data_IF_952633567542
#
_entry.id   IF_952633567542
#
_cell.length_a   1.000
_cell.length_b   1.000
_cell.length_c   1.000
_cell.angle_alpha   90.00
_cell.angle_beta   90.00
_cell.angle_gamma   90.00
#
_symmetry.space_group_name_H-M   'P 1'
#
loop_
_entity.id
_entity.type
_entity.pdbx_description
1 polymer ?
#
# COMPACT_ATOMS: atom_id res chain seq x y z
N UNK A 1 -10.14 -8.57 0.59
CA UNK A 1 -9.47 -7.98 -0.39
C UNK A 1 -7.99 -8.22 -0.35
N UNK A 2 -7.52 -8.25 0.88
CA UNK A 2 -5.88 -8.75 1.09
C UNK A 2 -5.60 -10.28 1.22
N UNK A 3 -6.62 -10.69 1.59
CA UNK A 3 -6.37 -12.11 1.72
C UNK A 3 -6.31 -12.69 0.35
N UNK A 4 -7.23 -12.30 -0.75
CA UNK A 4 -6.97 -12.86 -1.86
C UNK A 4 -6.15 -12.54 -3.01
N UNK A 5 -5.18 -11.20 -2.78
CA UNK A 5 -4.44 -10.71 -3.00
C UNK A 5 -2.82 -11.53 -2.56
N UNK A 6 -2.84 -11.60 -1.42
CA UNK A 6 -2.10 -12.72 -1.00
C UNK A 6 -1.97 -13.64 -1.27
N UNK A 7 -3.44 -14.35 -1.63
CA UNK A 7 -3.30 -16.18 -2.02
C UNK A 7 -2.69 -16.42 -3.53
N UNK A 8 -3.45 -14.90 -4.80
CA UNK A 8 -2.75 -14.71 -6.20
C UNK A 8 -0.95 -14.70 -5.92
N UNK A 9 -0.78 -13.80 -5.14
CA UNK A 9 1.20 -13.48 -5.15
C UNK A 9 1.98 -14.82 -4.85
N UNK A 10 0.95 -15.51 -3.35
CA UNK A 10 1.85 -16.68 -3.22
C UNK A 10 1.71 -18.09 -4.37
N UNK A 11 0.93 -17.74 -4.82
CA UNK A 11 0.34 -18.69 -5.99
C UNK A 11 1.20 -18.66 -7.33
N UNK A 12 1.76 -17.31 -7.55
CA UNK A 12 2.34 -16.70 -8.43
C UNK A 12 3.67 -17.00 -8.50
N UNK A 13 4.19 -16.73 -6.93
CA UNK A 13 5.58 -17.17 -6.70
C UNK A 13 6.11 -18.50 -6.62
N UNK A 14 5.29 -19.11 -5.74
CA UNK A 14 5.24 -20.47 -5.21
C UNK A 14 5.65 -21.59 -6.09
N UNK A 15 4.58 -21.48 -7.28
CA UNK A 15 4.18 -22.95 -8.24
C UNK A 15 5.04 -22.69 -9.22
N UNK A 16 5.65 -23.38 -9.42
CA UNK A 16 7.14 -23.72 -10.56
C UNK A 16 6.24 -23.20 -11.64
N UNK A 17 5.26 -23.46 -12.45
CA UNK A 17 4.75 -23.34 -13.84
C UNK A 17 4.44 -21.52 -13.80
N UNK A 18 3.59 -21.26 -12.96
CA UNK A 18 3.07 -19.78 -13.05
C UNK A 18 4.04 -18.58 -12.43
N UNK A 19 5.00 -19.44 -11.78
CA UNK A 19 6.54 -18.44 -11.53
C UNK A 19 7.13 -18.55 -12.77
N UNK A 20 7.36 -19.07 -13.25
CA UNK A 20 8.10 -19.37 -14.84
C UNK A 20 8.02 -18.79 -15.59
N UNK A 21 6.39 -18.79 -15.95
CA UNK A 21 5.83 -18.05 -17.12
C UNK A 21 5.90 -16.64 -16.94
N UNK A 22 5.46 -16.61 -15.45
CA UNK A 22 5.62 -14.96 -15.24
C UNK A 22 7.10 -14.45 -15.11
N UNK A 23 8.05 -14.87 -15.03
CA UNK A 23 9.24 -14.20 -14.98
C UNK A 23 9.97 -14.24 -16.28
N UNK A 24 9.22 -15.15 -17.32
CA UNK A 24 9.21 -14.68 -18.80
C UNK A 24 8.79 -13.74 -19.25
N UNK A 25 7.72 -12.97 -18.84
CA UNK A 25 6.88 -12.17 -19.28
C UNK A 25 8.15 -10.62 -19.19
N UNK A 26 8.33 -9.92 -19.85
CA UNK A 26 9.05 -8.49 -19.97
C UNK A 26 7.91 -7.41 -19.53
N UNK A 27 8.77 -7.10 -18.43
CA UNK A 27 7.94 -5.86 -17.79
C UNK A 27 7.47 -6.39 -16.37
N UNK A 28 7.38 -7.64 -16.40
CA UNK A 28 7.17 -8.36 -15.20
C UNK A 28 7.52 -8.51 -13.74
N UNK A 29 7.55 -8.24 -12.43
CA UNK A 29 8.05 -8.32 -11.04
C UNK A 29 7.65 -9.26 -10.73
N UNK A 30 8.96 -9.55 -9.42
CA UNK A 30 8.48 -10.85 -8.49
C UNK A 30 7.47 -10.41 -7.52
N UNK A 31 6.33 -11.21 -7.20
CA UNK A 31 5.23 -10.98 -6.69
C UNK A 31 5.89 -10.79 -5.45
N UNK A 32 5.07 -9.58 -4.59
CA UNK A 32 5.32 -9.44 -3.00
C UNK A 32 4.32 -10.09 -1.87
N UNK A 33 4.82 -10.19 -1.08
CA UNK A 33 4.14 -11.19 0.39
C UNK A 33 3.98 -9.58 1.00
N UNK A 34 3.04 -9.58 1.90
CA UNK A 34 3.23 -8.42 3.36
C UNK A 34 4.16 -9.34 4.14
N UNK A 35 4.19 -8.67 5.03
CA UNK A 35 5.33 -9.28 6.08
C UNK A 35 4.80 -8.51 7.49
N UNK A 36 5.04 -8.93 8.85
CA UNK A 36 4.57 -8.67 9.79
C UNK A 36 4.50 -7.23 10.56
N UNK A 37 6.29 -7.16 10.20
CA UNK A 37 7.30 -5.86 10.66
C UNK A 37 7.03 -4.61 9.22
N UNK A 38 7.39 -4.92 8.54
CA UNK A 38 7.13 -3.85 7.24
C UNK A 38 5.73 -3.15 7.04
N UNK A 39 5.61 -2.02 7.46
CA UNK A 39 4.50 -1.31 7.64
C UNK A 39 3.95 -1.35 5.87
N UNK A 40 4.77 -1.10 4.98
CA UNK A 40 5.03 -0.71 3.50
C UNK A 40 4.16 -1.97 2.99
N UNK A 41 4.50 -2.94 3.45
CA UNK A 41 4.92 -4.22 2.65
C UNK A 41 3.36 -4.87 2.28
N UNK A 42 2.01 -4.46 2.83
CA UNK A 42 1.07 -4.31 2.20
C UNK A 42 0.61 -3.65 0.70
N UNK A 43 0.89 -2.89 0.73
CA UNK A 43 0.93 -2.38 -0.40
C UNK A 43 2.17 -2.38 -1.67
N UNK A 44 3.17 -2.90 -1.08
CA UNK A 44 4.03 -3.51 -2.04
C UNK A 44 3.26 -4.77 -2.87
N UNK A 45 2.74 -5.31 -1.89
CA UNK A 45 1.48 -6.60 -2.14
C UNK A 45 0.97 -6.22 -3.08
N UNK A 46 -0.21 -5.40 -3.38
CA UNK A 46 -0.98 -4.73 -4.01
C UNK A 46 -0.34 -4.41 -5.56
N UNK A 47 0.38 -3.41 -5.04
CA UNK A 47 1.26 -2.54 -6.33
C UNK A 47 1.50 -3.92 -6.84
N UNK A 48 2.55 -4.84 -6.59
CA UNK A 48 3.13 -6.10 -7.61
C UNK A 48 2.24 -6.92 -8.31
N UNK A 49 0.41 -6.94 -7.42
CA UNK A 49 -0.15 -7.80 -8.20
C UNK A 49 -0.86 -7.27 -9.63
N UNK A 50 -0.66 -5.85 -9.00
CA UNK A 50 -1.35 -4.23 -10.07
C UNK A 50 -0.41 -4.63 -11.48
N UNK A 51 0.84 -4.26 -11.09
CA UNK A 51 1.85 -4.50 -12.03
C UNK A 51 2.11 -5.59 -12.73
N UNK A 52 1.50 -6.59 -12.24
CA UNK A 52 1.16 -8.44 -12.79
C UNK A 52 -0.14 -8.71 -13.72
N UNK A 53 -1.25 -7.92 -13.13
CA UNK A 53 -2.00 -8.18 -13.32
C UNK A 53 -2.15 -8.87 -15.04
N UNK A 54 -2.08 -7.63 -16.11
CA UNK A 54 -2.33 -7.95 -17.29
C UNK A 54 -1.68 -8.77 -18.02
N UNK A 55 -0.51 -9.35 -17.30
CA UNK A 55 0.59 -10.54 -17.92
C UNK A 55 -0.31 -11.73 -17.29
N UNK A 56 -0.55 -11.99 -15.86
CA UNK A 56 -0.90 -13.37 -15.33
C UNK A 56 -2.96 -13.63 -16.20
N UNK A 57 -2.89 -12.07 -16.46
CA UNK A 57 -4.35 -12.56 -17.58
C UNK A 57 -3.83 -13.25 -19.33
N UNK A 58 -2.90 -12.92 -19.24
CA UNK A 58 -2.33 -13.40 -20.94
C UNK A 58 -1.68 -14.54 -21.05
N UNK A 59 -1.14 -15.10 -19.25
CA UNK A 59 -0.67 -16.42 -19.33
C UNK A 59 -1.69 -17.57 -18.80
N UNK A 60 -2.67 -17.47 -18.52
CA UNK A 60 -3.61 -17.96 -18.19
C UNK A 60 -4.84 -18.08 -19.54
N UNK A 61 -4.86 -16.97 -20.77
CA UNK A 61 -5.10 -17.40 -21.85
C UNK A 61 -4.20 -18.04 -22.59
N UNK A 62 -3.29 -17.65 -22.85
CA UNK A 62 -1.72 -18.92 -23.45
C UNK A 62 -1.89 -19.84 -22.93
N UNK A 63 -2.48 -20.58 -21.66
CA UNK A 63 -1.92 -21.67 -21.01
C UNK A 63 -3.22 -22.26 -20.29
N UNK A 64 -4.32 -22.91 -21.05
CA UNK A 64 -5.64 -23.21 -20.41
C UNK A 64 -5.04 -24.38 -19.53
N UNK A 65 -5.81 -24.49 -18.42
CA UNK A 65 -6.21 -25.52 -17.34
C UNK A 65 -4.53 -25.68 -16.76
N UNK A 66 -3.16 -25.10 -16.82
CA UNK A 66 -2.15 -24.82 -16.04
C UNK A 66 -2.30 -24.13 -14.91
N UNK A 67 -3.20 -23.57 -14.66
CA UNK A 67 -3.52 -22.19 -13.26
C UNK A 67 -4.70 -22.99 -12.47
N UNK A 68 -4.70 -23.36 -11.61
CA UNK A 68 -5.32 -23.59 -10.72
C UNK A 68 -6.96 -22.70 -10.46
N UNK A 69 -8.13 -23.21 -10.97
CA UNK A 69 -9.59 -22.17 -10.92
C UNK A 69 -9.70 -22.00 -10.35
N UNK A 70 -9.31 -21.41 -9.04
CA UNK A 70 -9.64 -20.87 -7.99
C UNK A 70 -8.77 -19.44 -8.05
N UNK A 71 -8.09 -19.98 -8.34
CA UNK A 71 -7.04 -18.53 -8.84
C UNK A 71 -7.23 -17.92 -9.63
N UNK A 72 -7.30 -18.33 -11.23
CA UNK A 72 -8.16 -17.74 -12.76
C UNK A 72 -9.24 -17.08 -12.04
N UNK A 73 -10.06 -17.42 -11.22
CA UNK A 73 -11.78 -16.95 -10.58
C UNK A 73 -11.01 -15.40 -9.90
N UNK A 74 -10.18 -15.44 -9.31
CA UNK A 74 -9.55 -14.42 -8.68
C UNK A 74 -8.88 -13.35 -9.81
N UNK A 75 -8.05 -13.82 -10.40
CA UNK A 75 -7.44 -12.85 -11.26
C UNK A 75 -8.23 -12.29 -12.48
N UNK A 76 -8.78 -12.91 -12.61
CA UNK A 76 -10.45 -12.82 -13.59
C UNK A 76 -11.70 -12.16 -13.27
N UNK A 77 -11.58 -11.79 -11.58
CA UNK A 77 -12.14 -10.94 -10.89
C UNK A 77 -11.95 -9.31 -11.21
N UNK A 78 -12.72 -8.88 -12.38
CA UNK A 78 -12.05 -7.30 -12.88
C UNK A 78 -12.32 -6.64 -11.55
N UNK A 79 -13.87 -6.46 -10.38
CA UNK A 79 -14.10 -6.14 -9.10
C UNK A 79 -13.07 -6.33 -8.41
N UNK A 80 -12.34 -6.91 -8.35
CA UNK A 80 -10.97 -7.48 -7.19
C UNK A 80 -10.21 -6.51 -7.50
N UNK A 81 -9.94 -6.27 -8.90
CA UNK A 81 -8.56 -5.48 -9.24
C UNK A 81 -9.01 -4.02 -8.99
N UNK A 82 -10.54 -3.33 -9.68
CA UNK A 82 -10.65 -2.29 -9.18
C UNK A 82 -10.34 -1.82 -7.69
N UNK A 83 -11.15 -2.14 -6.36
CA UNK A 83 -11.06 -2.18 -5.44
C UNK A 83 -9.55 -2.67 -4.59
N UNK A 84 -8.64 -3.40 -5.32
CA UNK A 84 -7.57 -3.46 -5.21
C UNK A 84 -6.45 -1.76 -5.21
N UNK A 85 -6.77 -1.41 -6.57
CA UNK A 85 -6.38 -0.09 -7.10
C UNK A 85 -6.64 1.16 -6.01
N UNK A 86 -7.96 1.16 -5.89
CA UNK A 86 -8.54 2.04 -4.69
C UNK A 86 -8.06 1.91 -3.61
N UNK A 87 -8.01 0.86 -2.81
CA UNK A 87 -7.50 0.64 -2.02
C UNK A 87 -5.84 0.96 -1.74
N UNK A 88 -5.18 0.67 -3.07
CA UNK A 88 -3.71 0.93 -3.04
C UNK A 88 -3.75 2.97 -2.86
N UNK A 89 -4.61 3.43 -3.78
CA UNK A 89 -4.56 5.12 -3.70
C UNK A 89 -4.77 5.35 -2.40
N UNK A 90 -5.48 5.10 -1.64
CA UNK A 90 -6.14 5.10 -0.06
C UNK A 90 -5.08 4.94 0.83
N UNK A 91 -3.57 3.74 0.42
CA UNK A 91 -2.63 3.51 1.30
C UNK A 91 -1.01 4.52 1.53
N UNK A 92 -1.51 4.83 -0.02
CA UNK A 92 -0.22 5.44 -0.56
C UNK A 92 0.05 6.70 0.53
N UNK A 93 -0.87 7.57 0.60
CA UNK A 93 -0.68 8.89 1.24
C UNK A 93 -0.11 8.56 2.72
N UNK A 94 -0.57 7.70 3.42
CA UNK A 94 -0.02 6.97 4.50
C UNK A 94 0.94 6.27 4.62
N UNK A 95 1.70 6.01 3.86
CA UNK A 95 2.81 5.25 2.93
C UNK A 95 3.77 6.26 3.18
N UNK A 96 3.79 7.63 2.66
CA UNK A 96 4.35 8.31 2.48
C UNK A 96 4.52 9.09 3.63
N UNK A 97 3.43 9.53 4.57
CA UNK A 97 3.60 10.06 5.56
C UNK A 97 4.59 9.37 6.59
N UNK A 98 4.11 7.58 6.70
CA UNK A 98 5.27 7.14 7.78
C UNK A 98 6.49 6.69 6.98
N UNK A 99 7.03 6.71 5.71
CA UNK A 99 7.82 7.02 5.46
C UNK A 99 9.42 8.37 5.68
N UNK A 100 8.25 9.59 5.69
CA UNK A 100 8.73 10.61 5.94
C UNK A 100 8.56 10.61 7.66
N UNK A 101 7.65 10.08 7.90
CA UNK A 101 7.94 10.21 10.02
C UNK A 101 9.17 9.70 10.33
N UNK A 102 9.29 8.44 9.55
CA UNK A 102 10.47 7.72 10.24
C UNK A 102 12.13 7.86 9.28
N UNK A 103 12.01 8.95 8.67
CA UNK A 103 13.55 9.46 8.15
C UNK A 103 14.26 9.85 9.47
N UNK A 104 15.80 9.85 9.10
CA UNK A 104 16.48 9.89 10.23
C UNK A 104 16.61 11.67 10.41
N UNK A 105 16.21 12.24 9.50
CA UNK A 105 15.98 14.09 9.12
C UNK A 105 14.97 14.79 9.97
N UNK A 106 14.01 14.14 10.76
CA UNK A 106 12.46 14.04 10.78
C UNK A 106 12.66 14.59 12.16
N UNK A 107 12.32 15.90 12.86
CA UNK A 107 12.03 16.26 13.64
C UNK A 107 10.60 16.16 14.40
N UNK A 108 11.05 16.36 15.72
CA UNK A 108 8.85 17.06 16.22
C UNK A 108 7.81 17.53 15.49
N UNK A 109 8.29 18.42 15.04
CA UNK A 109 7.76 19.37 14.46
C UNK A 109 7.18 19.33 13.04
N UNK A 110 8.05 18.53 12.59
CA UNK A 110 8.20 17.95 11.04
C UNK A 110 7.00 16.61 11.31
N UNK A 111 6.99 15.49 12.59
CA UNK A 111 6.04 15.08 12.90
C UNK A 111 4.88 15.60 13.11
N UNK A 112 4.14 16.21 13.57
CA UNK A 112 3.50 16.72 13.90
C UNK A 112 2.64 17.41 12.61
N UNK A 113 3.49 18.08 11.64
CA UNK A 113 3.02 18.27 9.92
C UNK A 113 2.52 17.47 9.57
N UNK A 114 3.40 16.57 9.45
CA UNK A 114 3.14 15.18 8.57
C UNK A 114 1.73 14.39 8.99
N UNK A 115 1.19 14.20 10.54
CA UNK A 115 0.38 13.69 10.84
C UNK A 115 -0.91 14.81 10.63
N UNK A 116 -0.66 15.98 11.01
CA UNK A 116 -1.50 16.68 10.03
C UNK A 116 -2.30 17.33 8.84
N UNK A 117 -1.35 16.79 8.15
CA UNK A 117 -1.58 17.05 6.75
C UNK A 117 -2.28 15.35 6.46
N UNK A 118 -2.26 14.26 7.07
CA UNK A 118 -3.06 12.91 7.00
C UNK A 118 -4.78 13.45 7.57
N UNK A 119 -4.85 14.28 8.18
CA UNK A 119 -6.07 15.52 8.51
C UNK A 119 -7.04 15.62 7.62
N UNK A 120 -6.24 15.69 7.22
CA UNK A 120 -6.98 16.83 5.29
C UNK A 120 -6.55 15.91 4.38
N UNK A 121 -6.15 15.18 4.40
CA UNK A 121 -5.62 14.06 2.64
C UNK A 121 -7.03 13.43 2.45
N UNK A 122 -7.75 14.26 1.03
CA UNK A 122 -8.70 14.05 0.66
C UNK A 122 -9.53 12.35 0.52
N UNK A 123 -8.38 11.69 0.14
CA UNK A 123 -8.43 9.89 -0.16
C UNK A 123 -8.26 9.41 1.17
N UNK A 124 -8.40 9.80 1.88
CA UNK A 124 -8.24 8.95 3.27
C UNK A 124 -9.65 10.28 4.32
N UNK A 125 -10.95 10.46 3.19
CA UNK A 125 -11.76 11.27 4.06
C UNK A 125 -12.60 9.91 4.31
N UNK A 126 -13.37 8.71 4.04
CA UNK A 126 -13.83 7.65 3.96
C UNK A 126 -13.26 7.10 5.27
N UNK A 127 -12.39 7.39 5.87
CA UNK A 127 -11.37 6.93 7.51
C UNK A 127 -11.21 7.99 8.13
N UNK A 128 -11.83 9.36 7.80
CA UNK A 128 -11.28 10.26 8.53
C UNK A 128 -11.29 10.10 10.45
N UNK A 129 -12.53 9.40 10.60
CA UNK A 129 -12.48 8.79 12.32
C UNK A 129 -11.27 8.41 12.60
N UNK A 130 -10.59 7.15 11.71
CA UNK A 130 -9.67 6.23 12.16
C UNK A 130 -8.39 7.66 12.09
N UNK A 131 -8.00 7.99 11.32
CA UNK A 131 -7.17 8.67 11.28
C UNK A 131 -6.95 9.69 12.46
N UNK A 132 -7.91 10.24 12.86
CA UNK A 132 -7.84 11.34 13.88
C UNK A 132 -7.75 10.44 15.08
N UNK A 133 -8.00 9.40 15.14
CA UNK A 133 -8.07 8.13 16.67
C UNK A 133 -6.76 7.99 16.42
N UNK A 134 -6.01 7.89 15.32
CA UNK A 134 -4.50 7.79 15.51
C UNK A 134 -3.55 9.02 15.91
N UNK A 135 -3.79 10.14 15.37
CA UNK A 135 -3.47 11.79 15.37
C UNK A 135 -3.44 11.77 16.91
N UNK A 136 -4.74 11.91 17.32
CA UNK A 136 -4.80 11.65 19.32
C UNK A 136 -3.79 10.79 19.90
N UNK A 137 -3.71 9.88 19.00
CA UNK A 137 -2.85 8.56 19.87
C UNK A 137 -0.70 8.91 19.90
N UNK A 138 -0.60 9.03 18.58
CA UNK A 138 0.42 9.81 18.12
C UNK A 138 0.99 11.03 18.72
N UNK A 139 0.62 11.88 18.62
CA UNK A 139 0.26 13.75 18.80
C UNK A 139 0.97 13.94 20.18
N UNK A 140 1.73 14.30 20.95
CA UNK A 140 1.75 14.80 22.47
C UNK A 140 1.73 16.22 22.28
N UNK A 141 1.51 16.92 23.26
CA UNK A 141 1.90 18.77 23.65
C UNK A 141 3.45 18.75 23.33
N UNK A 142 4.20 18.14 23.78
CA UNK A 142 5.77 18.37 23.07
C UNK A 142 5.83 18.47 21.39
N UNK A 143 5.10 17.96 20.63
CA UNK A 143 4.82 17.73 19.15
C UNK A 143 4.27 19.10 18.63
N UNK A 144 3.22 19.82 19.54
CA UNK A 144 2.61 21.21 19.21
C UNK A 144 3.91 22.03 19.36
N UNK A 145 4.12 21.96 21.01
CA UNK A 145 5.35 23.06 20.99
C UNK A 145 6.36 23.43 19.90
N UNK A 146 7.26 22.26 19.49
CA UNK A 146 8.25 21.68 18.67
C UNK A 146 7.57 22.59 17.31
N UNK A 147 6.21 22.29 16.53
CA UNK A 147 5.93 23.05 15.26
C UNK A 147 5.36 24.28 15.54
N UNK A 148 5.01 24.53 16.68
CA UNK A 148 4.87 26.51 17.17
C UNK A 148 6.41 27.14 17.08
N UNK A 149 6.67 26.53 17.73
CA UNK A 149 8.52 27.42 17.72
C UNK A 149 8.91 27.18 16.34
N UNK A 150 9.08 26.13 16.12
CA UNK A 150 10.08 25.83 14.79
C UNK A 150 9.69 26.78 13.56
N UNK A 151 10.65 27.64 13.17
CA UNK A 151 11.01 28.60 12.30
C UNK A 151 10.10 28.48 10.66
N UNK A 152 10.50 27.20 10.63
CA UNK A 152 9.84 26.93 9.16
C UNK A 152 8.20 26.80 9.27
N UNK A 153 7.98 26.69 10.30
CA UNK A 153 6.34 25.96 10.47
C UNK A 153 5.75 27.56 11.14
N UNK A 154 6.24 27.56 12.24
CA UNK A 154 5.76 29.07 13.01
C UNK A 154 4.23 28.74 13.36
N UNK A 155 3.99 27.58 14.07
CA UNK A 155 2.41 27.08 14.10
C UNK A 155 1.15 27.61 13.55
N UNK A 156 1.37 27.34 12.21
CA UNK A 156 0.81 27.49 10.65
C UNK A 156 -0.55 26.91 11.07
N UNK A 157 -1.72 27.67 10.49
CA UNK A 157 -2.78 27.24 10.53
C UNK A 157 -3.38 26.01 12.28
N UNK A 158 -2.51 26.11 13.18
CA UNK A 158 -3.27 25.55 14.78
C UNK A 158 -4.36 26.71 15.10
#
# INVERSE_FOLDING_TARGET
>A
LMKQVVDINKYSRSHHIPSALLSDCQGSIRPQLPGDTRWKSKLDCIDSYTKNQAHMVQIIQDNPGEIDCKIVQKIMNHKLYVNLVELAEQLRPVAVALDRAQADSTNLADAYDIMKKLLTEPLLAPHCDTVQKRFDKAIQPCHMVAYMLHPKYNGHGM
#
